data_IF_392721415359
#
_entry.id   IF_392721415359
#
_cell.length_a   1.000
_cell.length_b   1.000
_cell.length_c   1.000
_cell.angle_alpha   90.00
_cell.angle_beta   90.00
_cell.angle_gamma   90.00
#
_symmetry.space_group_name_H-M   'P 1'
#
loop_
_entity.id
_entity.type
_entity.pdbx_description
1 polymer ?
#
# COMPACT_ATOMS: atom_id res chain seq x y z
N UNK A 1 -1.54 23.03 -0.16
CA UNK A 1 0.02 23.29 0.94
C UNK A 1 0.89 22.27 0.93
N UNK A 2 2.20 22.32 0.73
CA UNK A 2 3.14 21.46 1.04
C UNK A 2 3.07 20.99 2.68
N UNK A 3 3.02 19.77 2.67
CA UNK A 3 2.98 19.33 4.02
C UNK A 3 4.37 18.62 4.56
N UNK A 4 5.26 19.14 5.89
CA UNK A 4 6.49 19.25 5.60
C UNK A 4 6.48 17.01 5.97
N UNK A 5 7.41 16.69 4.85
CA UNK A 5 7.77 15.32 4.69
C UNK A 5 8.75 14.91 6.51
N UNK A 6 7.62 14.12 6.76
CA UNK A 6 8.25 13.53 8.10
C UNK A 6 9.73 13.26 8.34
N UNK A 7 10.75 13.61 9.13
CA UNK A 7 12.12 12.82 9.20
C UNK A 7 11.76 11.65 9.25
N UNK A 8 11.94 10.78 8.29
CA UNK A 8 12.38 9.22 8.59
C UNK A 8 13.38 8.92 8.41
N UNK A 9 13.85 9.21 9.29
CA UNK A 9 15.59 8.56 9.83
C UNK A 9 15.64 7.20 9.65
N UNK A 10 15.92 6.13 8.62
CA UNK A 10 15.60 5.21 8.56
C UNK A 10 17.29 4.67 9.27
N UNK A 11 17.17 3.58 10.21
CA UNK A 11 18.32 2.94 10.81
C UNK A 11 19.46 2.63 9.48
N UNK A 12 20.91 2.73 9.71
CA UNK A 12 21.75 1.78 8.97
C UNK A 12 21.32 0.82 8.61
N UNK A 13 21.92 0.23 7.62
CA UNK A 13 21.37 -0.99 6.56
C UNK A 13 21.92 -2.38 7.62
N UNK A 14 22.72 -2.11 8.16
CA UNK A 14 23.32 -3.44 8.90
C UNK A 14 22.13 -3.61 10.05
N UNK A 15 21.91 -2.29 10.92
CA UNK A 15 21.22 -2.55 11.87
C UNK A 15 19.65 -3.21 11.64
N UNK A 16 18.90 -2.87 10.41
CA UNK A 16 17.86 -3.34 9.91
C UNK A 16 18.13 -5.03 9.30
N UNK A 17 19.11 -5.37 8.51
CA UNK A 17 20.04 -6.61 8.72
C UNK A 17 19.65 -7.54 9.62
N UNK A 18 20.45 -7.07 10.58
CA UNK A 18 20.48 -7.54 11.74
C UNK A 18 18.53 -7.65 12.92
N UNK A 19 17.92 -6.23 12.57
CA UNK A 19 16.56 -7.00 13.26
C UNK A 19 15.87 -7.64 12.27
N UNK A 20 16.21 -7.75 11.00
CA UNK A 20 15.08 -8.50 10.44
C UNK A 20 15.67 -10.37 10.54
N UNK A 21 16.59 -10.51 10.66
CA UNK A 21 17.75 -11.62 11.04
C UNK A 21 16.83 -12.07 12.60
N UNK A 22 17.14 -11.37 13.53
CA UNK A 22 17.20 -11.70 14.76
C UNK A 22 15.50 -11.42 15.34
N UNK A 23 14.65 -10.86 15.24
CA UNK A 23 13.41 -10.15 15.09
C UNK A 23 12.67 -10.07 13.91
N UNK A 24 12.25 -10.53 13.25
CA UNK A 24 11.44 -10.54 12.00
C UNK A 24 10.32 -10.18 12.16
N UNK A 25 9.58 -10.29 13.77
CA UNK A 25 8.07 -9.88 14.23
C UNK A 25 8.42 -8.29 14.20
N UNK A 26 9.55 -7.93 14.81
CA UNK A 26 9.67 -6.17 15.18
C UNK A 26 10.06 -5.43 13.93
N UNK A 27 11.07 -6.22 13.17
CA UNK A 27 11.20 -5.37 11.38
C UNK A 27 9.93 -5.18 10.67
N UNK A 28 8.98 -6.43 10.76
CA UNK A 28 7.83 -6.04 10.54
C UNK A 28 7.02 -5.02 11.36
N UNK A 29 6.85 -4.73 12.45
CA UNK A 29 6.22 -4.01 13.41
C UNK A 29 7.11 -2.28 12.67
N UNK A 30 8.43 -2.01 12.56
CA UNK A 30 9.15 -0.84 12.50
C UNK A 30 8.41 -0.98 11.06
N UNK A 31 8.52 -1.34 10.22
CA UNK A 31 7.88 -0.71 8.84
C UNK A 31 6.63 -0.57 8.66
N UNK A 32 5.98 -1.16 9.51
CA UNK A 32 4.13 -0.71 9.47
C UNK A 32 4.41 0.77 10.10
N UNK A 33 5.04 1.06 11.71
CA UNK A 33 4.89 2.51 11.97
C UNK A 33 5.81 3.27 10.97
N UNK A 34 7.13 2.82 10.35
CA UNK A 34 7.17 4.55 9.16
C UNK A 34 5.92 4.35 8.43
N UNK A 35 5.09 3.28 7.73
CA UNK A 35 4.11 3.12 6.78
C UNK A 35 3.27 4.62 7.11
N UNK A 36 2.63 4.10 8.83
CA UNK A 36 1.93 5.01 9.27
C UNK A 36 2.15 6.41 9.54
N UNK A 37 3.37 6.49 10.03
CA UNK A 37 3.87 7.84 10.13
C UNK A 37 3.87 8.63 9.00
N UNK A 38 4.09 8.13 7.65
CA UNK A 38 3.92 8.92 6.27
C UNK A 38 2.55 9.07 6.01
N UNK A 39 1.84 8.03 6.08
CA UNK A 39 0.19 8.58 6.23
C UNK A 39 -0.28 9.42 6.91
N UNK A 40 -0.12 9.61 8.29
CA UNK A 40 -0.65 10.49 9.42
C UNK A 40 0.35 11.94 8.98
N UNK A 41 1.43 12.61 8.21
CA UNK A 41 1.79 13.34 8.15
C UNK A 41 1.44 14.10 6.43
N UNK A 42 0.46 12.99 5.61
CA UNK A 42 -0.52 13.39 4.84
C UNK A 42 -1.57 13.94 4.84
N UNK A 43 -2.33 15.03 3.82
CA UNK A 43 -3.81 15.81 4.39
C UNK A 43 -4.69 14.58 4.80
N UNK A 44 -5.81 14.87 5.53
CA UNK A 44 -6.21 14.16 6.65
C UNK A 44 -7.58 13.58 4.78
N UNK A 45 -7.81 14.04 4.33
CA UNK A 45 -8.72 13.77 2.89
C UNK A 45 -7.99 12.86 1.99
N UNK A 46 -6.33 12.56 2.12
CA UNK A 46 -5.77 11.65 1.84
C UNK A 46 -5.35 10.52 2.49
N UNK A 47 -5.39 10.73 3.40
CA UNK A 47 -4.88 9.37 4.73
C UNK A 47 -5.62 8.34 4.20
N UNK A 48 -7.19 8.12 3.98
CA UNK A 48 -7.61 6.81 3.74
C UNK A 48 -7.65 6.23 3.02
N UNK A 49 -7.54 6.93 1.80
CA UNK A 49 -7.09 6.75 0.37
C UNK A 49 -5.25 5.62 0.59
N UNK A 50 -4.68 6.46 1.28
CA UNK A 50 -3.04 5.65 1.40
C UNK A 50 -3.49 4.71 2.15
N UNK A 51 -3.99 4.33 3.25
CA UNK A 51 -3.96 3.08 4.12
C UNK A 51 -5.21 2.06 3.67
N UNK A 52 -5.82 2.43 2.52
CA UNK A 52 -5.90 1.23 1.62
C UNK A 52 -4.79 0.99 0.41
N UNK A 53 -3.96 2.39 0.20
CA UNK A 53 -3.11 1.36 -0.55
C UNK A 53 -1.77 0.15 0.10
N UNK A 54 -1.79 0.97 1.15
CA UNK A 54 -1.11 0.23 2.14
C UNK A 54 -1.79 -1.44 2.40
N UNK A 55 -2.85 -1.34 2.86
CA UNK A 55 -3.67 -2.53 2.94
C UNK A 55 -3.51 -3.33 1.46
N UNK A 56 -3.58 -2.53 0.42
CA UNK A 56 -3.69 -3.28 -0.84
C UNK A 56 -1.60 -4.33 -0.89
N UNK A 57 -0.71 -3.02 -0.55
CA UNK A 57 0.52 -3.53 -0.80
C UNK A 57 0.66 -4.57 0.23
N UNK A 58 0.26 -5.12 1.56
CA UNK A 58 0.20 -6.22 2.64
C UNK A 58 -0.67 -7.48 1.72
N UNK A 59 -1.26 -6.97 1.29
CA UNK A 59 -2.58 -8.52 0.37
C UNK A 59 -1.31 -8.87 -0.63
N UNK A 60 -0.97 -8.28 -1.52
CA UNK A 60 0.00 -8.17 -2.35
C UNK A 60 1.25 -8.99 -1.96
N UNK A 61 2.18 -8.50 -1.02
CA UNK A 61 3.19 -8.95 -0.24
C UNK A 61 3.13 -10.61 0.38
N UNK A 62 1.82 -10.78 1.01
CA UNK A 62 1.21 -12.04 0.79
C UNK A 62 1.27 -13.17 0.52
N UNK A 63 0.72 -12.43 -0.58
CA UNK A 63 0.97 -13.98 -2.08
C UNK A 63 2.22 -14.11 -2.33
N UNK A 64 3.37 -13.55 -1.98
CA UNK A 64 4.68 -13.74 -2.92
C UNK A 64 5.56 -14.93 -2.18
N UNK A 65 5.98 -15.59 -2.96
CA UNK A 65 6.38 -16.58 -2.17
C UNK A 65 8.19 -16.77 -2.17
N UNK A 66 8.78 -15.50 -2.35
CA UNK A 66 10.06 -15.11 -1.61
C UNK A 66 10.18 -13.78 -1.74
N UNK A 67 11.26 -13.35 -0.96
CA UNK A 67 11.11 -12.11 -0.84
C UNK A 67 11.87 -11.05 -1.88
N UNK A 68 12.88 -12.20 -3.28
CA UNK A 68 13.04 -11.19 -4.76
C UNK A 68 11.09 -11.23 -5.21
N UNK A 69 10.59 -11.85 -5.44
CA UNK A 69 9.25 -11.91 -6.01
C UNK A 69 8.49 -10.60 -5.28
N UNK A 70 8.87 -9.96 -3.83
CA UNK A 70 8.40 -9.32 -3.21
C UNK A 70 8.59 -8.09 -3.99
N UNK A 71 10.16 -7.72 -4.17
CA UNK A 71 11.16 -6.73 -4.37
C UNK A 71 10.18 -6.19 -6.20
N UNK A 72 10.34 -7.59 -6.71
CA UNK A 72 9.45 -6.97 -8.24
C UNK A 72 8.14 -6.31 -8.29
N UNK A 73 7.32 -7.00 -7.44
CA UNK A 73 5.91 -6.68 -7.31
C UNK A 73 6.00 -4.95 -6.87
N UNK A 74 6.61 -5.51 -5.56
CA UNK A 74 6.72 -4.01 -4.94
C UNK A 74 6.93 -2.69 -6.42
N UNK A 75 8.37 -3.16 -6.73
CA UNK A 75 8.24 -2.14 -7.83
C UNK A 75 7.92 -2.26 -9.75
N UNK A 76 6.71 -2.89 -9.04
CA UNK A 76 5.79 -2.78 -10.72
C UNK A 76 4.74 -1.66 -9.68
N UNK A 77 4.52 -1.92 -8.45
CA UNK A 77 3.60 -0.89 -7.68
C UNK A 77 3.57 0.25 -7.87
N UNK A 78 4.92 0.55 -7.90
CA UNK A 78 5.74 1.81 -7.70
C UNK A 78 5.67 2.50 -9.02
N UNK A 79 6.04 2.00 -10.47
CA UNK A 79 5.96 2.09 -11.25
C UNK A 79 4.49 2.31 -11.87
N UNK A 80 3.92 1.97 -11.34
CA UNK A 80 2.23 2.62 -11.70
C UNK A 80 1.94 3.61 -11.06
N UNK A 81 2.54 3.86 -9.72
CA UNK A 81 1.95 5.25 -9.07
C UNK A 81 2.52 6.11 -9.97
N UNK A 82 4.14 5.91 -10.14
CA UNK A 82 5.22 7.04 -10.81
C UNK A 82 4.32 7.41 -12.46
N UNK A 83 3.82 6.03 -13.10
CA UNK A 83 3.08 6.41 -14.49
C UNK A 83 1.72 7.69 -14.18
N UNK A 84 0.95 7.08 -13.20
CA UNK A 84 -0.33 8.36 -12.89
C UNK A 84 0.00 9.38 -12.04
N UNK A 85 1.47 9.41 -11.13
CA UNK A 85 1.46 10.78 -11.27
C UNK A 85 2.46 11.40 -12.67
N UNK A 86 2.79 11.05 -13.78
CA UNK A 86 3.19 11.78 -14.29
C UNK A 86 2.18 11.88 -15.33
N UNK A 87 0.89 10.94 -15.79
CA UNK A 87 -0.29 11.25 -16.65
C UNK A 87 -1.02 12.42 -15.95
N UNK A 88 -0.79 12.34 -14.09
CA UNK A 88 -1.73 13.98 -13.81
C UNK A 88 -0.95 15.31 -13.66
N UNK A 89 0.43 15.22 -13.95
CA UNK A 89 1.68 16.44 -14.08
C UNK A 89 1.40 16.85 -15.86
N UNK A 90 1.02 15.97 -16.63
CA UNK A 90 0.72 15.94 -18.36
C UNK A 90 -0.36 16.72 -18.69
N UNK A 91 -1.94 16.74 -17.45
CA UNK A 91 -2.99 16.66 -17.60
C UNK A 91 -3.88 15.61 -18.40
N UNK A 92 -3.16 13.84 -18.78
CA UNK A 92 -3.52 13.04 -18.92
C UNK A 92 -4.47 12.47 -17.95
N UNK A 93 -4.34 12.78 -17.08
CA UNK A 93 -5.33 12.30 -16.09
C UNK A 93 -6.90 12.41 -16.35
N UNK A 94 -7.84 11.50 -16.52
CA UNK A 94 -9.00 11.41 -16.31
C UNK A 94 -9.36 11.23 -15.23
N UNK A 95 -9.87 12.53 -14.42
CA UNK A 95 -10.35 12.47 -13.20
C UNK A 95 -11.81 11.89 -13.58
N UNK A 96 -11.92 10.26 -13.67
CA UNK A 96 -12.84 9.47 -13.81
C UNK A 96 -13.65 9.92 -12.29
N UNK A 97 -15.00 10.19 -12.16
CA UNK A 97 -15.23 10.26 -11.04
C UNK A 97 -15.69 8.75 -11.15
N UNK A 98 -16.05 8.17 -9.56
CA UNK A 98 -16.14 6.55 -9.85
C UNK A 98 -17.78 6.31 -9.86
N UNK A 99 -17.90 6.02 -11.38
CA UNK A 99 -19.27 5.99 -11.73
C UNK A 99 -19.72 4.57 -11.12
N UNK A 100 -20.89 4.74 -10.44
CA UNK A 100 -21.95 3.94 -9.65
C UNK A 100 -22.04 2.47 -10.20
N UNK A 101 -21.55 1.79 -11.00
CA UNK A 101 -21.61 1.11 -11.97
C UNK A 101 -21.35 -0.41 -12.12
N UNK A 102 -20.07 -0.46 -10.59
CA UNK A 102 -19.99 -2.00 -10.26
C UNK A 102 -20.78 -1.97 -8.57
N UNK A 103 -21.57 -1.54 -8.26
CA UNK A 103 -22.07 -2.02 -6.68
C UNK A 103 -22.59 -3.68 -7.57
N UNK A 104 -21.79 -4.46 -7.53
CA UNK A 104 -22.82 -5.72 -7.02
C UNK A 104 -23.39 -5.92 -5.91
N UNK A 105 -24.77 -6.28 -5.55
CA UNK A 105 -25.27 -6.23 -4.56
C UNK A 105 -24.93 -7.82 -3.80
N UNK A 106 -24.34 -7.83 -2.47
CA UNK A 106 -24.58 -8.70 -2.26
C UNK A 106 -25.37 -9.90 -2.17
N UNK A 107 -24.99 -11.14 -2.68
CA UNK A 107 -26.54 -11.70 -2.94
C UNK A 107 -25.76 -13.31 -1.68
N UNK A 108 -26.03 -12.91 -0.48
CA UNK A 108 -26.35 -14.54 0.31
C UNK A 108 -26.40 -15.87 -0.31
N UNK A 109 -25.91 -17.00 -0.08
CA UNK A 109 -26.10 -18.15 -0.64
C UNK A 109 -26.98 -19.13 0.12
N UNK A 110 -28.03 -18.59 -0.06
CA UNK A 110 -29.30 -18.86 0.53
C UNK A 110 -29.80 -20.39 0.20
N UNK A 111 -29.07 -20.82 -0.90
CA UNK A 111 -29.75 -22.13 -1.18
C UNK A 111 -29.50 -23.75 -0.63
N UNK A 112 -30.72 -24.23 0.23
CA UNK A 112 -30.58 -25.56 0.92
C UNK A 112 -29.74 -26.42 -0.05
N UNK A 113 -28.70 -27.14 0.47
CA UNK A 113 -28.05 -28.32 -0.44
C UNK A 113 -29.39 -28.92 0.12
N UNK A 114 -29.97 -30.07 -1.35
CA UNK A 114 -30.95 -31.13 -0.84
C UNK A 114 -29.88 -32.29 -1.51
N UNK A 115 -29.62 -32.76 -0.47
CA UNK A 115 -29.11 -34.36 -0.46
C UNK A 115 -30.31 -35.65 -0.54
#
# INVERSE_FOLDING_TARGET
>A
MAHPQPEQKLPPFDELVQLAQNDPKAFNQFKHQMCEQMICSASESMQGRLRAQQSHLDLVVSRCKNPHHVNVVLMQELRCQVCKFQDALQGRCTLEEPQPENVVPFRPNTEPKMY
#
